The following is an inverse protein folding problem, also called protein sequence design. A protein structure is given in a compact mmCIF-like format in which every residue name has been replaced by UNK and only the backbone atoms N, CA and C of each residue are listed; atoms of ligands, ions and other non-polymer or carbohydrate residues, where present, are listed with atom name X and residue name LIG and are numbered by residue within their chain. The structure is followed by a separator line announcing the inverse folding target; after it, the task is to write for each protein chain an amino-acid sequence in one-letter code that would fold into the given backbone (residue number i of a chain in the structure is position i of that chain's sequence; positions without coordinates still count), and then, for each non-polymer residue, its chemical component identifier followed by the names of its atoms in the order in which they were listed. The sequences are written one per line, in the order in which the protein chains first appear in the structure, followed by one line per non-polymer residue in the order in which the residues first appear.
data_IF_211280034131
#
_entry.id   IF_211280034131
#
_cell.length_a   1.000
_cell.length_b   1.000
_cell.length_c   1.000
_cell.angle_alpha   90.00
_cell.angle_beta   90.00
_cell.angle_gamma   90.00
#
_symmetry.space_group_name_H-M   'P 1'
#
loop_
_entity.id
_entity.type
_entity.pdbx_description
1 polymer ?
#
# COMPACT_ATOMS: atom_id res chain seq x y z
N UNK A 1 -7.90 -20.15 131.16
CA UNK A 1 -7.48 -21.02 130.12
C UNK A 1 -8.67 -21.29 129.79
N UNK A 2 -8.31 -22.18 128.27
CA UNK A 2 -7.60 -21.70 127.07
C UNK A 2 -9.08 -21.29 125.98
N UNK A 3 -9.01 -20.66 125.09
CA UNK A 3 -9.40 -20.05 124.23
C UNK A 3 -9.34 -21.68 123.10
N UNK A 4 -10.50 -22.27 122.69
CA UNK A 4 -10.54 -22.76 121.58
C UNK A 4 -11.35 -22.55 119.92
N UNK A 5 -10.64 -21.28 119.35
CA UNK A 5 -11.71 -21.38 117.99
C UNK A 5 -11.28 -22.39 117.17
N UNK A 6 -13.07 -23.30 116.51
CA UNK A 6 -12.76 -24.01 116.08
C UNK A 6 -13.64 -23.47 114.56
N UNK A 7 -12.55 -24.10 113.81
CA UNK A 7 -11.99 -23.13 112.27
C UNK A 7 -13.73 -23.43 111.04
N UNK A 8 -13.85 -22.53 110.29
CA UNK A 8 -14.83 -22.89 109.55
C UNK A 8 -14.86 -23.81 108.13
N UNK A 9 -14.61 -24.88 108.07
CA UNK A 9 -14.26 -25.69 107.30
C UNK A 9 -15.07 -26.34 106.48
N UNK A 10 -16.82 -26.19 106.52
CA UNK A 10 -17.73 -26.81 105.69
C UNK A 10 -17.77 -25.71 104.96
N UNK A 11 -17.96 -24.35 105.28
CA UNK A 11 -18.01 -23.29 104.50
C UNK A 11 -17.28 -22.85 103.59
N UNK A 12 -16.38 -23.22 103.39
CA UNK A 12 -14.75 -23.26 103.13
C UNK A 12 -14.69 -24.23 101.91
N UNK A 13 -15.51 -25.37 101.85
CA UNK A 13 -15.66 -26.11 100.84
C UNK A 13 -16.56 -25.87 99.93
N UNK A 14 -17.49 -25.37 100.35
CA UNK A 14 -18.82 -25.02 99.40
C UNK A 14 -18.88 -23.65 98.39
N UNK A 15 -17.67 -22.87 99.02
CA UNK A 15 -17.35 -21.68 98.47
C UNK A 15 -16.24 -22.38 97.41
N UNK A 16 -15.40 -23.15 97.81
CA UNK A 16 -14.49 -23.56 96.56
C UNK A 16 -15.06 -24.28 95.39
N UNK A 17 -16.24 -25.02 95.87
CA UNK A 17 -17.04 -25.65 94.97
C UNK A 17 -17.62 -24.92 93.70
N UNK A 18 -18.13 -23.93 94.19
CA UNK A 18 -18.77 -22.72 94.05
C UNK A 18 -18.08 -21.98 92.64
N UNK A 19 -16.89 -21.75 93.41
CA UNK A 19 -16.14 -20.89 92.42
C UNK A 19 -15.38 -22.09 91.07
N UNK A 20 -15.18 -23.56 91.45
CA UNK A 20 -14.71 -24.10 90.80
C UNK A 20 -16.17 -24.39 89.46
N UNK A 21 -17.00 -24.51 89.85
CA UNK A 21 -18.34 -24.29 89.13
C UNK A 21 -18.55 -23.30 88.33
N UNK A 22 -17.96 -21.85 88.40
CA UNK A 22 -18.09 -20.78 87.88
C UNK A 22 -17.17 -20.85 87.02
N UNK A 23 -16.04 -21.23 87.22
CA UNK A 23 -14.53 -21.41 86.01
C UNK A 23 -15.10 -22.66 85.56
N UNK A 24 -15.67 -23.66 85.62
CA UNK A 24 -16.27 -24.46 84.28
C UNK A 24 -16.72 -23.79 83.78
N UNK A 25 -18.26 -23.24 83.77
CA UNK A 25 -19.03 -22.61 83.26
C UNK A 25 -18.59 -21.84 82.25
N UNK A 26 -17.81 -20.86 82.94
CA UNK A 26 -17.25 -19.65 82.51
C UNK A 26 -15.98 -20.31 80.90
N UNK A 27 -14.88 -21.30 81.18
CA UNK A 27 -14.31 -21.88 80.18
C UNK A 27 -15.37 -22.54 79.26
N UNK A 28 -16.53 -23.56 79.28
CA UNK A 28 -17.59 -23.78 78.52
C UNK A 28 -18.28 -23.12 77.26
N UNK A 29 -18.48 -21.41 78.09
CA UNK A 29 -18.98 -20.41 77.44
C UNK A 29 -17.77 -19.79 76.37
N UNK A 30 -16.51 -20.06 76.90
CA UNK A 30 -15.53 -19.46 76.35
C UNK A 30 -15.17 -20.65 75.18
N UNK A 31 -15.21 -22.13 75.34
CA UNK A 31 -15.03 -22.64 74.36
C UNK A 31 -15.95 -23.31 73.17
N UNK A 32 -17.44 -22.91 73.77
CA UNK A 32 -18.49 -23.18 72.64
C UNK A 32 -18.43 -21.71 71.51
N UNK A 33 -18.18 -20.12 72.33
CA UNK A 33 -17.63 -19.28 71.96
C UNK A 33 -16.58 -19.28 70.45
N UNK A 34 -15.16 -20.43 70.96
CA UNK A 34 -14.27 -20.46 70.23
C UNK A 34 -14.54 -21.30 69.22
N UNK A 35 -15.37 -22.34 69.14
CA UNK A 35 -15.75 -23.63 68.42
C UNK A 35 -16.91 -22.72 67.22
N UNK A 36 -17.72 -21.87 67.66
CA UNK A 36 -18.72 -20.79 67.07
C UNK A 36 -17.91 -19.99 66.02
N UNK A 37 -17.11 -18.95 66.17
CA UNK A 37 -16.04 -18.51 65.60
C UNK A 37 -15.09 -18.77 64.62
N UNK A 38 -14.72 -20.38 65.23
CA UNK A 38 -13.70 -21.29 63.97
C UNK A 38 -15.34 -21.89 63.08
N UNK A 39 -16.12 -22.61 63.57
CA UNK A 39 -16.72 -22.93 62.28
C UNK A 39 -17.63 -22.08 61.55
N UNK A 40 -17.58 -20.43 61.60
CA UNK A 40 -17.70 -19.42 60.61
C UNK A 40 -16.51 -19.12 59.64
N UNK A 41 -15.44 -19.15 60.50
CA UNK A 41 -14.23 -19.18 59.30
C UNK A 41 -13.89 -20.57 58.53
N UNK A 42 -14.18 -20.84 59.29
CA UNK A 42 -14.32 -22.80 58.38
C UNK A 42 -15.23 -22.05 56.34
N UNK A 43 -16.57 -22.24 57.37
CA UNK A 43 -17.05 -21.94 56.01
C UNK A 43 -16.80 -20.86 55.06
N UNK A 44 -16.74 -19.77 55.93
CA UNK A 44 -16.28 -18.45 54.83
C UNK A 44 -15.05 -18.81 53.93
N UNK A 45 -14.19 -19.72 54.51
CA UNK A 45 -13.16 -20.28 53.78
C UNK A 45 -13.30 -21.22 52.71
N UNK A 46 -14.39 -22.08 52.95
CA UNK A 46 -15.05 -22.76 51.92
C UNK A 46 -15.56 -22.32 50.63
N UNK A 47 -16.40 -21.38 51.26
CA UNK A 47 -17.53 -20.10 50.34
C UNK A 47 -16.09 -19.72 49.23
N UNK A 48 -15.34 -19.34 49.72
CA UNK A 48 -14.46 -18.43 48.76
C UNK A 48 -13.45 -19.37 48.27
N UNK A 49 -13.24 -20.13 48.48
CA UNK A 49 -12.57 -21.80 47.34
C UNK A 49 -13.34 -22.43 46.59
N UNK A 50 -14.56 -22.27 46.63
CA UNK A 50 -15.63 -22.48 45.86
C UNK A 50 -16.05 -21.77 44.30
N UNK A 51 -15.49 -20.29 45.09
CA UNK A 51 -15.37 -19.10 44.14
C UNK A 51 -14.56 -18.76 43.29
N UNK A 52 -13.39 -19.31 43.48
CA UNK A 52 -12.15 -19.36 43.39
C UNK A 52 -12.11 -20.46 42.26
N UNK A 53 -12.85 -21.79 42.50
CA UNK A 53 -12.80 -22.81 41.57
C UNK A 53 -13.60 -22.27 40.44
N UNK A 54 -14.60 -21.97 40.67
CA UNK A 54 -15.88 -21.36 39.47
C UNK A 54 -14.79 -20.41 38.49
N UNK A 55 -13.91 -19.25 39.00
CA UNK A 55 -13.40 -18.13 38.51
C UNK A 55 -12.20 -19.03 37.39
N UNK A 56 -11.40 -19.63 38.42
CA UNK A 56 -10.66 -20.66 37.62
C UNK A 56 -10.15 -21.75 36.69
N UNK A 57 -11.88 -22.36 36.72
CA UNK A 57 -12.60 -22.72 35.58
C UNK A 57 -13.03 -22.20 34.55
N UNK A 58 -13.48 -20.91 34.76
CA UNK A 58 -14.02 -19.49 33.27
C UNK A 58 -12.31 -19.38 32.73
N UNK A 59 -11.62 -18.97 33.71
CA UNK A 59 -10.11 -18.22 32.83
C UNK A 59 -9.90 -19.64 32.17
N UNK A 60 -9.71 -20.73 32.55
CA UNK A 60 -9.05 -22.19 31.74
C UNK A 60 -10.13 -22.08 30.45
N UNK A 61 -11.02 -22.09 30.56
CA UNK A 61 -11.93 -22.25 29.17
C UNK A 61 -11.85 -20.84 28.20
N UNK A 62 -11.74 -19.68 28.76
CA UNK A 62 -11.38 -18.69 28.19
C UNK A 62 -9.99 -18.91 27.57
N UNK A 63 -9.00 -19.34 28.24
CA UNK A 63 -7.19 -19.55 27.33
C UNK A 63 -7.25 -20.54 26.50
N UNK A 64 -8.39 -21.75 26.67
CA UNK A 64 -7.96 -22.89 25.41
C UNK A 64 -8.89 -21.94 24.30
N UNK A 65 -10.02 -21.16 24.54
CA UNK A 65 -10.77 -20.37 23.32
C UNK A 65 -9.57 -19.32 22.67
N UNK A 66 -8.65 -18.76 23.25
CA UNK A 66 -8.36 -17.84 22.79
C UNK A 66 -6.93 -18.46 22.03
N UNK A 67 -6.29 -19.75 22.47
CA UNK A 67 -5.43 -20.82 21.83
C UNK A 67 -5.95 -21.13 20.74
N UNK A 68 -7.34 -21.65 20.61
CA UNK A 68 -7.38 -21.57 19.03
C UNK A 68 -7.62 -21.00 18.11
N UNK A 69 -8.33 -19.50 18.53
CA UNK A 69 -8.16 -18.25 17.97
C UNK A 69 -7.08 -17.94 17.28
N UNK A 70 -5.70 -18.21 17.84
CA UNK A 70 -4.51 -17.66 17.84
C UNK A 70 -3.74 -18.75 17.02
N UNK A 71 -4.03 -19.98 17.30
CA UNK A 71 -3.78 -21.01 15.98
C UNK A 71 -4.27 -20.88 14.34
N UNK A 72 -6.13 -20.40 14.63
CA UNK A 72 -6.61 -19.99 13.36
C UNK A 72 -6.18 -18.78 12.56
N UNK A 73 -5.63 -18.18 13.58
CA UNK A 73 -4.88 -16.75 12.68
C UNK A 73 -3.71 -16.60 12.09
N UNK A 74 -2.68 -17.63 12.79
CA UNK A 74 -1.63 -18.47 12.70
C UNK A 74 -1.43 -19.30 11.12
N UNK A 75 -2.27 -19.75 10.73
CA UNK A 75 -2.64 -20.69 9.39
C UNK A 75 -2.86 -19.30 8.34
N UNK A 76 -4.28 -18.38 8.92
CA UNK A 76 -4.49 -17.11 8.11
C UNK A 76 -3.20 -16.57 7.73
N UNK A 77 -2.82 -16.34 8.47
CA UNK A 77 -1.25 -15.81 8.03
C UNK A 77 -0.32 -16.18 7.32
N UNK A 78 -0.02 -17.67 7.30
CA UNK A 78 0.66 -18.04 6.60
C UNK A 78 0.47 -18.33 4.79
N UNK A 79 -1.44 -18.44 4.72
CA UNK A 79 -1.59 -18.13 3.10
C UNK A 79 -1.57 -17.24 2.68
N UNK A 80 -1.93 -15.99 3.55
CA UNK A 80 -2.20 -14.58 3.16
C UNK A 80 -0.02 -14.30 2.64
N UNK A 81 0.82 -14.51 3.21
CA UNK A 81 2.33 -15.09 3.20
C UNK A 81 2.87 -15.62 1.90
N UNK A 82 2.05 -16.62 1.28
CA UNK A 82 2.50 -17.56 0.35
C UNK A 82 1.79 -16.80 -0.95
N UNK A 83 0.87 -16.00 -0.69
CA UNK A 83 -0.24 -15.38 -1.63
C UNK A 83 0.69 -14.08 -2.02
N UNK A 84 1.30 -13.38 -0.99
CA UNK A 84 1.81 -11.97 -1.27
C UNK A 84 3.19 -12.13 -2.04
N UNK A 85 3.95 -13.61 -1.80
CA UNK A 85 4.87 -13.85 -2.83
C UNK A 85 4.68 -14.10 -4.15
N UNK A 86 3.85 -14.92 -4.09
CA UNK A 86 3.19 -15.06 -5.62
C UNK A 86 2.63 -14.02 -6.40
N UNK A 87 2.20 -12.81 -5.90
CA UNK A 87 1.89 -11.49 -6.80
C UNK A 87 2.99 -10.56 -6.85
N UNK A 88 4.04 -10.40 -5.79
CA UNK A 88 4.89 -9.89 -5.96
C UNK A 88 5.82 -10.36 -7.30
N UNK A 89 5.95 -12.01 -7.36
CA UNK A 89 6.59 -12.22 -8.42
C UNK A 89 6.04 -11.95 -10.01
N UNK A 90 4.65 -11.89 -9.82
CA UNK A 90 3.59 -11.97 -11.16
C UNK A 90 3.52 -10.05 -11.44
N UNK A 91 3.94 -9.32 -10.08
CA UNK A 91 3.81 -7.80 -10.65
C UNK A 91 5.15 -7.93 -11.09
N UNK A 92 6.38 -8.53 -10.85
CA UNK A 92 7.90 -8.12 -11.80
C UNK A 92 7.85 -8.74 -13.03
N UNK A 93 7.06 -9.86 -12.99
CA UNK A 93 7.33 -10.32 -14.32
C UNK A 93 5.87 -9.59 -15.66
N UNK A 94 4.83 -8.78 -14.91
CA UNK A 94 4.43 -7.73 -15.26
C UNK A 94 4.89 -6.41 -16.15
N UNK A 95 5.74 -5.86 -14.99
CA UNK A 95 7.10 -5.04 -14.60
C UNK A 95 7.72 -4.75 -16.54
N UNK A 96 8.46 -6.03 -16.54
CA UNK A 96 9.50 -6.37 -17.14
C UNK A 96 8.84 -6.56 -18.43
N UNK A 97 7.70 -7.32 -18.57
CA UNK A 97 6.79 -6.76 -20.14
C UNK A 97 6.48 -6.07 -20.18
N UNK A 98 6.27 -5.17 -19.65
CA UNK A 98 6.09 -3.70 -19.95
C UNK A 98 6.80 -3.14 -20.45
N UNK A 99 8.50 -2.88 -19.72
CA UNK A 99 9.44 -2.23 -20.36
C UNK A 99 9.70 -2.64 -21.66
N UNK A 100 10.03 -3.95 -21.98
CA UNK A 100 9.84 -4.19 -22.76
C UNK A 100 8.77 -3.96 -24.28
N UNK A 101 7.87 -4.25 -23.87
CA UNK A 101 6.85 -3.56 -24.67
C UNK A 101 6.92 -2.00 -24.90
N UNK A 102 7.28 -1.06 -24.02
CA UNK A 102 7.51 0.28 -23.91
C UNK A 102 8.63 0.64 -25.20
N UNK A 103 9.69 -0.12 -24.98
CA UNK A 103 11.01 -0.07 -26.07
C UNK A 103 10.78 -0.51 -27.60
N UNK A 104 9.88 -1.63 -27.61
CA UNK A 104 9.31 -2.01 -29.03
C UNK A 104 8.44 -0.89 -29.25
N UNK A 105 7.56 -0.60 -28.73
CA UNK A 105 6.76 0.76 -28.87
C UNK A 105 7.76 1.60 -29.75
N UNK A 106 8.90 2.28 -28.90
CA UNK A 106 9.70 2.99 -29.17
C UNK A 106 10.04 3.22 -30.52
N UNK A 107 11.06 1.85 -30.84
CA UNK A 107 11.36 1.53 -31.78
C UNK A 107 10.36 1.46 -32.97
N UNK A 108 9.11 0.76 -33.09
CA UNK A 108 8.06 1.08 -33.93
C UNK A 108 7.91 2.12 -34.30
N UNK A 109 7.48 3.33 -33.40
CA UNK A 109 7.78 4.61 -33.79
C UNK A 109 8.61 5.43 -34.40
N UNK A 110 9.65 5.13 -33.98
CA UNK A 110 10.84 5.72 -34.62
C UNK A 110 11.05 4.87 -35.98
N UNK A 111 11.08 3.67 -36.22
CA UNK A 111 10.41 3.27 -37.71
C UNK A 111 9.49 3.93 -38.52
N UNK A 112 8.41 4.07 -38.11
CA UNK A 112 7.74 4.70 -39.09
C UNK A 112 7.76 6.49 -39.05
N UNK A 113 8.28 6.80 -38.00
CA UNK A 113 9.08 8.55 -37.96
C UNK A 113 10.28 8.20 -39.11
N UNK A 114 11.26 7.17 -39.33
CA UNK A 114 12.09 7.03 -40.27
C UNK A 114 12.50 7.95 -41.03
N UNK A 115 11.29 7.99 -41.97
CA UNK A 115 10.96 8.36 -43.45
C UNK A 115 10.06 10.27 -43.66
N UNK A 116 9.95 10.77 -42.30
CA UNK A 116 9.14 11.40 -42.07
C UNK A 116 10.24 12.78 -42.12
N UNK A 117 9.99 14.16 -42.71
CA UNK A 117 10.33 15.30 -43.00
C UNK A 117 9.47 16.53 -41.95
N UNK A 118 10.01 17.33 -41.21
CA UNK A 118 8.93 18.54 -40.62
C UNK A 118 9.50 19.63 -41.75
N UNK A 119 8.88 20.42 -42.10
CA UNK A 119 9.13 21.38 -42.33
C UNK A 119 8.13 22.99 -41.59
N UNK A 120 8.97 23.58 -40.83
CA UNK A 120 8.52 24.93 -40.04
C UNK A 120 9.04 26.40 -40.38
N UNK A 121 8.03 26.98 -40.81
CA UNK A 121 7.70 28.63 -41.06
C UNK A 121 7.69 28.88 -42.44
N UNK A 122 6.26 28.05 -42.97
CA UNK A 122 5.52 28.12 -43.98
C UNK A 122 4.58 28.70 -43.63
N UNK A 123 4.44 29.83 -44.39
CA UNK A 123 3.28 30.52 -43.70
C UNK A 123 1.89 29.89 -43.58
N UNK A 124 0.82 30.39 -43.28
CA UNK A 124 -0.59 29.85 -43.66
C UNK A 124 -1.60 30.99 -44.39
N UNK A 125 -2.57 29.87 -45.34
CA UNK A 125 -2.90 30.14 -46.19
C UNK A 125 -3.38 29.85 -47.80
N UNK A 126 -1.45 29.50 -47.53
CA UNK A 126 -1.90 28.83 -48.97
C UNK A 126 -2.18 27.63 -49.07
N UNK A 127 -3.64 27.38 -48.48
CA UNK A 127 -3.56 25.60 -48.55
C UNK A 127 -4.52 25.16 -49.52
N UNK A 128 -4.63 26.23 -50.65
CA UNK A 128 -5.18 25.91 -52.08
C UNK A 128 -3.83 24.83 -52.95
N UNK A 129 -2.67 25.18 -52.40
CA UNK A 129 -1.42 24.66 -52.78
C UNK A 129 -1.42 23.22 -52.19
N UNK A 130 -1.24 22.21 -52.61
CA UNK A 130 -1.06 20.77 -52.60
C UNK A 130 -0.19 21.00 -51.40
N UNK A 131 0.36 20.30 -50.21
CA UNK A 131 1.65 20.57 -49.18
C UNK A 131 2.91 19.53 -50.07
N UNK A 132 2.19 18.82 -50.50
CA UNK A 132 3.60 17.89 -52.17
C UNK A 132 4.36 19.36 -52.71
N UNK A 133 3.01 20.04 -53.07
CA UNK A 133 3.38 21.17 -54.48
C UNK A 133 4.48 21.70 -53.88
N UNK A 134 4.10 22.75 -52.32
CA UNK A 134 4.94 23.30 -51.70
C UNK A 134 6.37 22.52 -51.10
N UNK A 135 6.59 21.35 -50.67
CA UNK A 135 7.85 20.39 -50.61
C UNK A 135 8.91 20.38 -52.00
N UNK A 136 7.80 19.91 -53.26
CA UNK A 136 8.56 20.26 -54.62
C UNK A 136 9.59 21.30 -55.10
N UNK A 137 8.94 22.81 -54.94
CA UNK A 137 9.10 24.08 -55.14
C UNK A 137 10.31 24.40 -54.12
N UNK A 138 10.01 24.15 -52.67
CA UNK A 138 11.00 23.98 -51.75
C UNK A 138 12.01 23.32 -52.24
N UNK A 139 12.33 21.58 -52.59
CA UNK A 139 13.32 21.33 -53.08
C UNK A 139 14.12 21.79 -54.38
N UNK A 140 12.95 22.19 -55.59
CA UNK A 140 13.80 22.97 -56.88
C UNK A 140 14.57 24.07 -56.47
N UNK A 141 13.97 25.24 -55.40
CA UNK A 141 14.29 26.22 -54.88
C UNK A 141 15.77 26.36 -54.52
N UNK A 142 16.37 24.94 -53.61
CA UNK A 142 17.20 24.99 -52.76
C UNK A 142 17.96 23.84 -53.48
N UNK A 143 17.60 22.99 -53.79
CA UNK A 143 18.58 21.81 -54.11
C UNK A 143 18.17 21.61 -55.81
N UNK A 144 18.87 22.04 -56.53
CA UNK A 144 18.45 21.65 -58.04
C UNK A 144 19.00 20.81 -58.58
N UNK A 145 19.93 20.33 -57.96
CA UNK A 145 20.81 19.09 -58.46
C UNK A 145 19.98 17.88 -58.25
N UNK A 146 19.15 18.20 -57.08
CA UNK A 146 18.42 16.98 -56.49
C UNK A 146 17.14 16.82 -57.30
N UNK A 147 16.75 17.63 -58.27
CA UNK A 147 15.28 18.02 -58.88
C UNK A 147 15.44 16.96 -60.46
N UNK A 148 16.63 16.45 -60.58
CA UNK A 148 17.03 15.38 -62.00
C UNK A 148 16.94 14.18 -61.86
N UNK A 149 17.07 13.47 -60.58
CA UNK A 149 16.90 12.17 -60.52
C UNK A 149 15.03 12.35 -59.65
N UNK A 150 13.95 11.72 -59.80
CA UNK A 150 12.67 11.23 -59.01
C UNK A 150 12.57 10.81 -57.79
N UNK A 151 12.96 11.93 -57.03
CA UNK A 151 13.12 12.20 -55.25
C UNK A 151 11.63 12.11 -55.25
N UNK A 152 10.48 11.92 -55.76
CA UNK A 152 9.31 12.64 -55.56
C UNK A 152 8.16 11.01 -55.43
N UNK A 153 8.26 10.11 -54.90
CA UNK A 153 7.21 9.50 -54.61
C UNK A 153 6.83 9.83 -52.79
N UNK A 154 6.72 11.42 -52.44
CA UNK A 154 5.99 11.45 -51.31
C UNK A 154 4.64 10.61 -51.19
N UNK A 155 4.76 9.86 -49.79
CA UNK A 155 3.77 8.67 -49.86
C UNK A 155 2.28 10.03 -49.08
N UNK A 156 3.07 10.52 -48.05
CA UNK A 156 1.80 11.44 -47.41
C UNK A 156 2.59 13.09 -47.28
N UNK A 157 1.68 14.14 -47.60
CA UNK A 157 2.18 15.47 -47.37
C UNK A 157 0.65 16.26 -46.77
N UNK A 158 0.78 16.62 -45.64
CA UNK A 158 0.06 17.53 -44.64
C UNK A 158 0.14 17.89 -43.50
N UNK A 159 -0.32 18.98 -43.55
CA UNK A 159 -0.13 20.10 -42.00
C UNK A 159 -0.58 19.61 -41.05
N UNK A 160 0.13 19.89 -39.72
CA UNK A 160 0.02 18.62 -38.71
C UNK A 160 -0.26 19.95 -37.64
N UNK A 161 -0.93 19.64 -36.61
CA UNK A 161 -2.28 19.40 -36.66
C UNK A 161 -3.55 19.68 -37.61
N UNK A 162 -3.74 18.48 -38.35
CA UNK A 162 -4.80 18.77 -39.19
C UNK A 162 -5.53 19.44 -39.21
N UNK A 163 -6.40 19.96 -38.09
CA UNK A 163 -7.14 21.07 -37.98
C UNK A 163 -6.31 22.69 -37.21
N UNK A 164 -6.55 23.47 -37.78
CA UNK A 164 -6.17 25.23 -37.69
C UNK A 164 -6.61 25.36 -35.77
N UNK A 165 -6.28 25.48 -34.60
CA UNK A 165 -6.53 26.00 -33.64
C UNK A 165 -6.56 27.60 -33.62
N UNK A 166 -7.89 28.80 -33.57
CA UNK A 166 -7.42 29.69 -33.31
C UNK A 166 -7.24 30.51 -32.53
N UNK A 167 -6.40 29.80 -31.05
CA UNK A 167 -5.62 30.12 -29.91
C UNK A 167 -4.51 30.06 -30.42
N UNK A 168 -3.90 28.82 -31.17
CA UNK A 168 -2.15 29.62 -31.85
C UNK A 168 -1.73 30.18 -32.67
N UNK A 169 -1.03 30.64 -31.97
CA UNK A 169 0.15 32.44 -32.93
C UNK A 169 1.09 31.51 -33.66
N UNK A 170 1.19 29.95 -33.28
CA UNK A 170 2.59 29.76 -33.77
C UNK A 170 1.79 29.03 -35.74
N UNK A 171 2.50 29.09 -36.23
CA UNK A 171 2.10 28.01 -38.07
C UNK A 171 2.57 26.86 -37.66
N UNK A 172 1.42 26.24 -38.54
CA UNK A 172 1.56 24.62 -38.10
C UNK A 172 2.59 24.29 -38.88
N UNK A 173 3.27 23.00 -38.66
CA UNK A 173 3.78 22.33 -39.84
C UNK A 173 3.85 21.73 -40.47
N UNK A 174 4.87 21.15 -41.82
CA UNK A 174 4.17 20.64 -42.64
C UNK A 174 5.21 19.12 -42.37
N UNK A 175 4.01 17.82 -42.69
CA UNK A 175 4.53 16.91 -42.32
C UNK A 175 5.02 15.99 -43.79
N UNK A 176 6.02 15.71 -43.72
CA UNK A 176 6.37 15.13 -45.82
C UNK A 176 6.65 13.65 -45.34
N UNK A 177 5.57 12.77 -45.64
CA UNK A 177 6.43 11.50 -45.62
C UNK A 177 7.04 10.79 -47.13
N UNK A 178 8.62 10.36 -47.15
CA UNK A 178 8.66 9.99 -48.01
C UNK A 178 8.61 8.63 -47.71
N UNK A 179 8.68 7.69 -49.16
CA UNK A 179 8.62 6.49 -49.50
C UNK A 179 10.27 5.56 -49.25
N UNK A 180 11.17 6.79 -49.70
CA UNK A 180 12.70 5.81 -48.71
C UNK A 180 13.49 7.03 -48.39
N UNK A 181 13.73 6.09 -47.25
CA UNK A 181 14.99 6.50 -46.01
C UNK A 181 15.84 7.45 -46.83
N UNK A 182 16.62 6.48 -47.73
CA UNK A 182 18.00 7.74 -48.24
C UNK A 182 17.47 8.92 -49.09
N UNK A 183 16.50 9.21 -49.18
CA UNK A 183 15.72 10.44 -50.16
C UNK A 183 15.35 11.49 -48.62
N UNK A 184 15.12 10.98 -47.55
CA UNK A 184 15.05 11.71 -46.81
C UNK A 184 16.67 12.10 -46.40
N UNK A 185 17.59 11.59 -45.79
CA UNK A 185 18.85 11.52 -45.65
C UNK A 185 19.44 12.56 -46.65
N UNK A 186 19.74 12.68 -47.94
CA UNK A 186 20.03 13.12 -48.90
C UNK A 186 19.74 14.63 -48.53
N UNK A 187 18.25 14.88 -48.34
CA UNK A 187 17.59 16.45 -48.23
C UNK A 187 17.91 16.97 -47.32
N UNK A 188 18.39 16.05 -45.88
CA UNK A 188 18.14 16.71 -44.15
C UNK A 188 20.08 17.05 -44.30
N UNK A 189 20.48 15.95 -45.10
CA UNK A 189 22.14 16.39 -45.16
C UNK A 189 22.25 18.06 -45.94
N UNK A 190 21.99 17.84 -47.06
CA UNK A 190 21.84 19.27 -47.91
C UNK A 190 21.09 20.55 -46.89
N UNK A 191 20.15 20.53 -46.44
CA UNK A 191 19.75 21.29 -45.47
C UNK A 191 20.24 21.73 -44.40
N UNK A 192 21.31 20.79 -43.93
CA UNK A 192 22.49 21.17 -42.96
C UNK A 192 23.35 21.51 -43.07
N UNK A 193 23.83 21.65 -44.50
CA UNK A 193 25.37 22.39 -45.16
C UNK A 193 24.67 24.59 -45.60
N UNK A 194 23.34 24.98 -45.81
CA UNK A 194 23.02 26.03 -46.12
C UNK A 194 21.82 26.03 -45.83
N UNK A 195 21.33 27.48 -45.96
CA UNK A 195 20.02 27.92 -44.99
C UNK A 195 18.98 27.40 -46.24
N UNK A 196 17.84 27.08 -46.05
CA UNK A 196 16.86 26.90 -46.90
C UNK A 196 15.50 27.82 -47.13
N UNK A 197 14.85 28.50 -48.38
CA UNK A 197 14.29 28.80 -48.48
C UNK A 197 13.00 28.50 -48.79
N UNK A 198 11.89 29.25 -48.67
CA UNK A 198 10.80 28.71 -49.64
C UNK A 198 10.01 29.95 -50.07
N UNK A 199 10.16 30.99 -51.64
CA UNK A 199 9.61 31.64 -52.02
C UNK A 199 10.35 33.09 -51.03
N UNK A 200 11.18 32.77 -51.08
CA UNK A 200 11.95 33.98 -50.09
C UNK A 200 11.96 33.98 -48.71
N UNK A 201 11.13 33.06 -47.98
CA UNK A 201 11.18 33.18 -46.72
C UNK A 201 11.83 32.32 -45.99
N UNK A 202 13.05 32.15 -45.08
CA UNK A 202 13.44 31.22 -44.02
C UNK A 202 12.58 30.45 -43.15
N UNK A 203 12.84 29.12 -43.50
CA UNK A 203 12.25 27.54 -42.92
C UNK A 203 13.52 26.85 -42.93
N UNK A 204 12.59 25.96 -41.74
CA UNK A 204 13.25 25.07 -41.48
C UNK A 204 13.44 23.43 -41.70
#
# INVERSE_FOLDING_TARGET
MRRRFSAPRKDFRLLMLKMMQDIGNKLEAKMGNLQETLTKEIQDIKLKQEEMQTTITEIKNSLEAAKSRIQEAEERIREVEDRLVETTDAKQKREKRSKTNEESRRELWDNVKRTNIHIIGVPEGEEREETEKIFQETIAENFPDMGKEPLTQIQEAQRVPHNINPRRNTLRHILIKLTKMKDKEKILKAAREKETTYKGTLIR
#
